data_IF_918364593072
#
_entry.id   IF_918364593072
#
_cell.length_a   1.000
_cell.length_b   1.000
_cell.length_c   1.000
_cell.angle_alpha   90.00
_cell.angle_beta   90.00
_cell.angle_gamma   90.00
#
_symmetry.space_group_name_H-M   'P 1'
#
loop_
_entity.id
_entity.type
_entity.pdbx_description
1 polymer ?
#
# COMPACT_ATOMS: atom_id res chain seq x y z
N UNK A 1 14.75 -9.17 -8.04
CA UNK A 1 14.47 -7.87 -7.94
C UNK A 1 13.27 -7.92 -8.75
N UNK A 2 11.69 -8.26 -8.38
CA UNK A 2 10.76 -8.17 -9.27
C UNK A 2 10.02 -7.26 -8.90
N UNK A 3 9.52 -6.06 -10.32
CA UNK A 3 8.90 -4.61 -9.90
C UNK A 3 7.11 -5.20 -9.86
N UNK A 4 6.34 -4.99 -8.96
CA UNK A 4 5.19 -4.89 -8.90
C UNK A 4 4.16 -3.63 -9.08
N UNK A 5 3.30 -3.71 -10.07
CA UNK A 5 2.22 -2.69 -10.01
C UNK A 5 0.94 -3.28 -8.99
N UNK A 6 0.36 -1.93 -8.25
CA UNK A 6 -0.70 -2.06 -8.10
C UNK A 6 -2.48 -2.09 -8.78
N UNK A 7 -3.13 -2.56 -9.51
CA UNK A 7 -4.38 -1.35 -9.45
C UNK A 7 -5.82 -1.61 -8.66
N UNK A 8 -5.98 -1.16 -8.59
CA UNK A 8 -6.91 -0.75 -7.46
C UNK A 8 -6.77 -0.69 -5.95
N UNK A 9 -6.65 -0.09 -5.10
CA UNK A 9 -5.92 -0.15 -3.79
C UNK A 9 -7.08 0.28 -2.84
N UNK A 10 -8.29 -0.72 -3.08
CA UNK A 10 -9.17 -1.19 -2.25
C UNK A 10 -8.55 -1.92 -0.59
N UNK A 11 -9.68 -2.46 -0.65
CA UNK A 11 -9.26 -2.96 0.91
C UNK A 11 -7.71 -4.89 0.43
N UNK A 12 -7.86 -5.39 -0.64
CA UNK A 12 -6.84 -6.15 -0.92
C UNK A 12 -5.75 -5.11 -0.96
N UNK A 13 -5.76 -4.51 -1.70
CA UNK A 13 -4.30 -3.92 -2.75
C UNK A 13 -4.09 -3.41 -1.02
N UNK A 14 -4.47 -3.06 -0.20
CA UNK A 14 -3.85 -2.17 1.10
C UNK A 14 -3.42 -2.71 2.06
N UNK A 15 -3.25 -4.64 1.85
CA UNK A 15 -3.57 -5.17 2.77
C UNK A 15 -2.02 -5.96 2.17
N UNK A 16 -2.03 -6.15 0.42
CA UNK A 16 -0.92 -7.03 0.22
C UNK A 16 0.33 -5.52 0.30
N UNK A 17 -0.13 -4.23 0.25
CA UNK A 17 1.52 -3.38 0.79
C UNK A 17 1.79 -3.23 1.25
N UNK A 18 0.58 -3.65 2.57
CA UNK A 18 1.03 -3.62 4.39
C UNK A 18 1.94 -4.82 4.25
N UNK A 19 1.65 -6.33 3.97
CA UNK A 19 2.40 -7.34 4.12
C UNK A 19 3.55 -7.44 3.75
N UNK A 20 3.90 -6.43 2.49
CA UNK A 20 4.73 -6.38 1.69
C UNK A 20 5.89 -5.31 2.56
N UNK A 21 5.25 -4.44 3.35
CA UNK A 21 6.18 -3.35 4.35
C UNK A 21 6.49 -4.63 5.31
N UNK A 22 5.76 -5.36 5.98
CA UNK A 22 6.18 -6.18 7.11
C UNK A 22 7.46 -7.51 7.12
N UNK A 23 7.01 -7.77 5.80
CA UNK A 23 8.29 -9.02 5.46
C UNK A 23 9.20 -8.72 4.48
N UNK A 24 10.22 -9.26 4.88
CA UNK A 24 11.32 -9.22 3.53
C UNK A 24 11.08 -10.05 2.55
N UNK A 25 10.79 -9.04 1.56
CA UNK A 25 10.54 -9.90 0.80
C UNK A 25 11.17 -9.07 -0.53
N UNK A 26 11.66 -9.78 -1.58
CA UNK A 26 12.26 -9.48 -3.15
C UNK A 26 11.38 -8.85 -3.90
N UNK A 27 10.29 -8.30 -3.79
CA UNK A 27 9.21 -7.75 -4.18
C UNK A 27 9.46 -6.35 -4.02
N UNK A 28 9.47 -5.02 -4.92
CA UNK A 28 9.01 -3.84 -4.65
C UNK A 28 8.00 -3.19 -5.66
N UNK A 29 6.81 -2.71 -4.31
CA UNK A 29 5.48 -1.91 -4.95
C UNK A 29 6.51 -0.55 -6.08
N UNK A 30 6.09 -0.42 -6.98
CA UNK A 30 6.51 0.71 -8.24
C UNK A 30 5.90 1.55 -8.58
N UNK A 31 4.40 1.10 -8.29
CA UNK A 31 3.60 1.80 -8.82
C UNK A 31 2.21 1.49 -8.12
N UNK A 32 1.48 2.33 -7.93
CA UNK A 32 -0.33 2.25 -7.16
C UNK A 32 -1.27 2.93 -8.77
N UNK A 33 -2.33 2.35 -8.90
CA UNK A 33 -3.63 3.14 -9.41
C UNK A 33 -4.65 3.34 -8.78
N UNK A 34 -5.35 3.93 -8.85
CA UNK A 34 -6.60 3.88 -8.24
C UNK A 34 -7.03 5.20 -8.45
N UNK A 35 -8.49 5.22 -8.21
CA UNK A 35 -9.11 6.62 -8.79
C UNK A 35 -9.56 7.61 -7.49
N UNK A 36 -8.55 7.10 -6.53
CA UNK A 36 -9.04 7.85 -5.46
C UNK A 36 -7.88 8.74 -5.00
N UNK A 37 -7.83 9.96 -4.55
CA UNK A 37 -6.71 11.03 -4.73
C UNK A 37 -5.21 10.05 -3.77
N UNK A 38 -4.24 10.41 -4.12
CA UNK A 38 -3.04 9.69 -3.16
C UNK A 38 -3.21 10.11 -1.67
N UNK A 39 -3.77 11.06 -1.01
CA UNK A 39 -3.90 11.80 0.69
C UNK A 39 -4.55 10.74 1.02
N UNK A 40 -5.61 10.40 0.63
CA UNK A 40 -6.83 9.37 0.86
C UNK A 40 -6.74 8.19 0.85
N UNK A 41 -5.78 7.57 -0.02
CA UNK A 41 -5.00 6.24 -0.05
C UNK A 41 -4.17 5.93 0.90
N UNK A 42 -3.38 7.23 1.19
CA UNK A 42 -2.64 7.42 2.69
C UNK A 42 -2.74 7.17 3.59
N UNK A 43 -3.93 7.70 3.68
CA UNK A 43 -4.99 7.75 5.12
C UNK A 43 -5.30 6.18 5.21
N UNK A 44 -6.24 6.22 4.24
CA UNK A 44 -6.68 4.38 4.40
C UNK A 44 -5.91 3.57 4.67
N UNK A 45 -4.35 3.73 3.76
CA UNK A 45 -3.47 2.35 4.86
C UNK A 45 -2.71 2.91 5.62
N UNK A 46 -3.21 4.14 6.21
CA UNK A 46 -2.83 4.36 8.22
C UNK A 46 -3.51 3.78 8.83
N UNK A 47 -4.93 3.93 8.56
CA UNK A 47 -6.05 3.89 9.72
C UNK A 47 -6.78 2.53 8.60
N UNK A 48 -6.72 1.60 9.36
CA UNK A 48 -7.87 0.60 9.06
C UNK A 48 -8.55 -0.31 9.89
N UNK A 49 -9.36 0.05 9.78
CA UNK A 49 -10.85 -0.26 11.07
C UNK A 49 -10.37 -1.81 11.57
N UNK A 50 -10.35 -2.77 10.28
CA UNK A 50 -10.23 -4.13 10.89
C UNK A 50 -8.99 -4.75 11.90
N UNK A 51 -8.21 -3.84 11.16
CA UNK A 51 -6.65 -4.69 11.26
C UNK A 51 -5.74 -3.64 12.08
N UNK A 52 -6.34 -2.62 12.73
CA UNK A 52 -5.78 -1.44 13.43
C UNK A 52 -4.82 0.00 12.24
N UNK A 53 -4.08 0.18 13.27
CA UNK A 53 -2.83 1.44 12.44
C UNK A 53 -1.82 0.51 11.67
N UNK A 54 -1.08 0.86 10.44
CA UNK A 54 -0.54 0.32 10.14
C UNK A 54 1.09 0.42 10.47
N UNK A 55 2.24 0.04 10.80
CA UNK A 55 3.08 0.82 11.11
C UNK A 55 4.53 0.77 9.83
N UNK A 56 3.88 0.64 8.84
CA UNK A 56 4.87 0.84 7.63
C UNK A 56 4.80 2.31 7.28
N UNK A 57 3.55 2.72 7.57
CA UNK A 57 3.03 3.52 6.08
C UNK A 57 3.27 4.74 5.86
N UNK A 58 4.73 5.38 6.69
CA UNK A 58 5.70 6.59 6.44
C UNK A 58 6.54 6.63 4.93
N UNK A 59 6.27 5.69 4.58
CA UNK A 59 6.97 5.40 3.37
C UNK A 59 6.13 4.26 2.16
N UNK A 60 5.33 5.31 1.73
CA UNK A 60 4.87 5.17 0.57
C UNK A 60 5.76 5.67 -0.54
N UNK A 61 5.40 4.52 -1.83
CA UNK A 61 6.17 4.49 -2.99
C UNK A 61 4.87 5.33 -4.04
N UNK A 62 5.82 6.24 -5.61
CA UNK A 62 5.48 7.14 -5.94
C UNK A 62 3.89 6.46 -6.10
N UNK A 63 2.48 6.92 -6.09
CA UNK A 63 0.97 7.26 -6.54
C UNK A 63 1.10 7.60 -7.24
N UNK A 64 0.86 6.93 -8.53
CA UNK A 64 0.00 8.16 -9.94
C UNK A 64 -1.25 8.21 -9.99
#
# INVERSE_FOLDING_TARGET
>A
MSKLGINGFGRIGRLVLRRLLEVDSSLEVVAINDLTSPKVLAYLLKHDSNYGPSRGASTLPKMR
#
